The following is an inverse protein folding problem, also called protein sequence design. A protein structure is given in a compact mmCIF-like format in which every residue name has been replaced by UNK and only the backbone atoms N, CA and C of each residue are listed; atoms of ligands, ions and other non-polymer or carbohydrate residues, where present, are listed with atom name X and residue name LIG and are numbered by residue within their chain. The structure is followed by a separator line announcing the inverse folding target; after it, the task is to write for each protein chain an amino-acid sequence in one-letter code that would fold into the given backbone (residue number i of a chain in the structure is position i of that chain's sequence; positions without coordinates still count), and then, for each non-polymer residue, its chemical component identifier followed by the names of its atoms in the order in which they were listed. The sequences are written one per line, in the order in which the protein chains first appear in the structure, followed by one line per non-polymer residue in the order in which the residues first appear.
data_IF_868513378847
#
_entry.id   IF_868513378847
#
_cell.length_a   1.000
_cell.length_b   1.000
_cell.length_c   1.000
_cell.angle_alpha   90.00
_cell.angle_beta   90.00
_cell.angle_gamma   90.00
#
_symmetry.space_group_name_H-M   'P 1'
#
loop_
_entity.id
_entity.type
_entity.pdbx_description
1 polymer ?
#
# COMPACT_ATOMS: atom_id res chain seq x y z
N UNK A 1 82.26 33.24 2.40
CA UNK A 1 81.48 33.04 0.90
C UNK A 1 79.78 32.97 2.13
N UNK A 2 79.08 33.70 2.06
CA UNK A 2 77.87 33.14 2.80
C UNK A 2 76.55 33.59 2.61
N UNK A 3 76.20 32.41 1.63
CA UNK A 3 74.97 32.48 0.87
C UNK A 3 73.67 32.78 1.93
N UNK A 4 72.94 33.95 2.59
CA UNK A 4 72.15 33.97 3.30
C UNK A 4 70.79 33.99 3.00
N UNK A 5 70.05 32.93 2.89
CA UNK A 5 68.70 32.66 2.41
C UNK A 5 67.82 33.30 2.94
N UNK A 6 67.21 33.81 2.25
CA UNK A 6 66.34 34.73 2.34
C UNK A 6 64.89 34.10 2.61
N UNK A 7 64.52 33.90 3.89
CA UNK A 7 63.10 33.13 4.10
C UNK A 7 62.18 34.68 3.90
N UNK A 8 60.83 34.04 3.02
CA UNK A 8 59.91 34.95 2.65
C UNK A 8 58.80 34.81 3.71
N UNK A 9 58.60 35.69 4.92
CA UNK A 9 57.51 35.88 5.77
C UNK A 9 56.39 35.82 4.77
N UNK A 10 55.73 34.45 4.88
CA UNK A 10 53.88 35.36 4.69
C UNK A 10 53.19 35.82 5.42
N UNK A 11 52.63 37.00 5.30
CA UNK A 11 51.63 37.43 6.42
C UNK A 11 50.37 36.95 5.88
N UNK A 12 49.99 35.84 6.45
CA UNK A 12 48.79 35.29 6.83
C UNK A 12 48.08 36.21 7.60
N UNK A 13 46.70 36.62 6.83
CA UNK A 13 45.76 37.38 7.56
C UNK A 13 44.88 36.02 8.40
N UNK A 14 45.11 35.92 9.66
CA UNK A 14 44.22 35.51 10.51
C UNK A 14 42.78 35.30 10.69
N UNK A 15 42.44 36.37 10.04
CA UNK A 15 40.80 36.59 10.00
C UNK A 15 40.24 35.86 9.05
N UNK A 16 41.41 35.64 7.73
CA UNK A 16 41.11 34.93 6.85
C UNK A 16 41.04 33.59 6.85
N UNK A 17 42.15 33.08 7.72
CA UNK A 17 42.54 31.67 8.12
C UNK A 17 41.32 31.22 9.05
N UNK A 18 40.48 31.71 9.84
CA UNK A 18 39.16 31.82 10.73
C UNK A 18 37.96 31.34 10.34
N UNK A 19 38.37 32.06 8.92
CA UNK A 19 37.35 32.72 8.06
C UNK A 19 37.32 31.45 7.32
N UNK A 20 38.33 30.88 6.39
CA UNK A 20 38.17 29.71 5.59
C UNK A 20 38.13 28.17 6.95
N UNK A 21 38.86 28.01 7.92
CA UNK A 21 38.56 26.73 8.76
C UNK A 21 36.77 26.95 9.60
N UNK A 22 35.50 28.05 9.13
CA UNK A 22 34.58 27.93 9.37
C UNK A 22 33.31 27.71 8.56
N UNK A 23 34.44 27.92 7.46
CA UNK A 23 33.14 27.29 6.05
C UNK A 23 33.86 25.85 5.80
N UNK A 24 35.01 25.64 5.83
CA UNK A 24 35.18 23.89 6.04
C UNK A 24 34.20 23.31 6.75
N UNK A 25 34.20 23.71 8.68
CA UNK A 25 33.75 22.82 9.58
C UNK A 25 31.89 23.09 9.13
N UNK A 26 31.63 24.65 8.54
CA UNK A 26 29.99 24.51 7.98
C UNK A 26 29.56 23.47 7.20
N UNK A 27 30.54 23.21 5.92
CA UNK A 27 30.13 22.27 5.04
C UNK A 27 30.03 20.97 4.90
N UNK A 28 31.26 20.19 6.42
CA UNK A 28 31.01 18.78 6.93
C UNK A 28 29.61 18.67 7.30
N UNK A 29 29.73 20.04 8.34
CA UNK A 29 28.03 19.91 9.19
C UNK A 29 26.98 20.04 8.37
N UNK A 30 26.99 20.51 7.09
CA UNK A 30 25.71 20.59 6.08
C UNK A 30 25.75 18.68 5.55
N UNK A 31 26.72 18.66 5.43
CA UNK A 31 26.74 17.30 4.76
C UNK A 31 26.38 15.87 5.60
N UNK A 32 26.67 16.03 6.95
CA UNK A 32 26.58 15.14 7.98
C UNK A 32 25.24 15.16 7.70
N UNK A 33 24.51 16.46 8.51
CA UNK A 33 23.00 16.99 8.54
C UNK A 33 22.10 16.34 7.29
N UNK A 34 22.75 16.40 6.44
CA UNK A 34 21.90 16.09 5.20
C UNK A 34 22.59 14.32 4.69
N UNK A 35 23.11 13.97 5.00
CA UNK A 35 23.13 11.96 5.17
C UNK A 35 22.34 11.86 6.05
N UNK A 36 22.21 12.52 7.45
CA UNK A 36 21.44 11.96 8.71
C UNK A 36 19.78 11.74 8.70
N UNK A 37 19.41 12.93 7.65
CA UNK A 37 17.78 14.01 7.24
C UNK A 37 17.90 12.32 6.14
N UNK A 38 18.20 12.36 5.20
CA UNK A 38 18.18 11.68 4.27
C UNK A 38 17.79 9.53 4.64
N UNK A 39 18.69 9.42 5.50
CA UNK A 39 18.54 8.08 6.46
C UNK A 39 17.66 8.04 7.11
N UNK A 40 16.88 9.34 7.78
CA UNK A 40 15.95 8.96 8.53
C UNK A 40 14.42 9.00 7.31
N UNK A 41 14.54 9.94 7.05
CA UNK A 41 13.56 9.70 5.32
C UNK A 41 13.16 8.66 5.25
N UNK A 42 14.38 7.88 4.53
CA UNK A 42 14.32 6.72 4.09
C UNK A 42 13.79 5.56 4.99
N UNK A 43 14.34 5.80 6.30
CA UNK A 43 14.10 4.55 7.64
C UNK A 43 12.59 5.18 7.66
N UNK A 44 12.24 6.62 7.95
CA UNK A 44 10.45 6.65 8.35
C UNK A 44 9.63 6.38 7.32
N UNK A 45 9.57 6.62 5.67
CA UNK A 45 8.86 6.11 4.96
C UNK A 45 9.06 4.31 4.47
N UNK A 46 10.08 3.98 5.18
CA UNK A 46 10.02 1.92 5.17
C UNK A 46 9.27 1.60 6.30
N UNK A 47 9.47 2.26 7.23
CA UNK A 47 8.43 2.46 8.78
C UNK A 47 6.72 2.15 8.20
N UNK A 48 6.50 3.33 7.94
CA UNK A 48 5.42 3.90 7.13
C UNK A 48 4.56 2.77 6.41
N UNK A 49 5.40 2.07 5.48
CA UNK A 49 4.69 0.96 4.40
C UNK A 49 4.76 0.12 5.47
N UNK A 50 5.74 -0.45 6.78
CA UNK A 50 6.03 -1.48 7.09
C UNK A 50 4.10 -1.09 8.01
N UNK A 51 4.09 -0.45 8.57
CA UNK A 51 2.89 -0.29 9.34
C UNK A 51 1.42 -0.54 8.28
N UNK A 52 1.34 0.41 7.21
CA UNK A 52 0.55 0.12 6.30
C UNK A 52 0.25 -1.16 5.69
N UNK A 53 0.78 -2.57 5.78
CA UNK A 53 0.86 -3.69 5.73
C UNK A 53 0.40 -4.42 6.94
N UNK A 54 0.90 -4.00 7.86
CA UNK A 54 0.47 -4.62 9.19
C UNK A 54 -1.10 -4.43 9.70
N UNK A 55 -1.53 -2.97 9.58
CA UNK A 55 -2.88 -2.51 9.55
C UNK A 55 -3.74 -3.75 8.67
N UNK A 56 -3.43 -3.05 7.05
CA UNK A 56 -4.33 -4.49 6.18
C UNK A 56 -4.68 -5.20 6.29
N UNK A 57 -3.32 -6.33 6.71
CA UNK A 57 -3.22 -7.45 7.31
C UNK A 57 -3.70 -7.98 8.50
N UNK A 58 -4.01 -7.21 9.80
CA UNK A 58 -5.23 -7.24 11.36
C UNK A 58 -6.36 -6.88 10.63
N UNK A 59 -6.39 -6.05 9.92
CA UNK A 59 -8.15 -5.83 9.10
C UNK A 59 -8.64 -7.49 8.39
N UNK A 60 -7.92 -7.94 7.13
CA UNK A 60 -8.34 -9.14 6.62
C UNK A 60 -8.13 -10.33 8.09
N UNK A 61 -7.17 -10.04 8.92
CA UNK A 61 -7.96 -10.97 10.26
C UNK A 61 -8.86 -11.20 11.07
N UNK A 62 -9.06 -9.86 11.68
CA UNK A 62 -10.35 -9.13 11.93
C UNK A 62 -11.91 -9.88 11.25
N UNK A 63 -11.74 -9.71 10.13
CA UNK A 63 -12.68 -10.33 9.21
C UNK A 63 -12.96 -11.46 9.20
N UNK A 64 -11.78 -12.36 8.96
CA UNK A 64 -11.48 -13.92 8.38
C UNK A 64 -11.80 -14.38 10.48
N UNK A 65 -11.36 -14.16 11.20
CA UNK A 65 -11.79 -14.25 12.75
C UNK A 65 -13.17 -14.25 13.07
N UNK A 66 -14.04 -13.21 12.63
CA UNK A 66 -15.37 -13.30 12.58
C UNK A 66 -16.26 -13.75 11.83
N UNK A 67 -15.86 -14.28 10.71
CA UNK A 67 -16.29 -15.46 9.62
C UNK A 67 -16.17 -16.92 10.81
N UNK A 68 -15.22 -17.54 10.57
CA UNK A 68 -14.83 -18.25 11.16
C UNK A 68 -15.75 -18.67 12.58
N UNK A 69 -15.64 -17.40 13.59
CA UNK A 69 -16.75 -17.50 14.69
C UNK A 69 -18.25 -18.20 14.20
N UNK A 70 -17.99 -16.93 13.19
CA UNK A 70 -19.81 -17.22 12.79
C UNK A 70 -19.98 -19.17 12.09
N UNK A 71 -19.01 -19.37 11.49
CA UNK A 71 -18.98 -20.68 10.88
C UNK A 71 -19.03 -21.88 11.52
N UNK A 72 -18.29 -21.56 12.51
CA UNK A 72 -18.64 -22.66 13.97
C UNK A 72 -19.62 -22.80 14.76
N UNK A 73 -20.66 -21.58 15.07
CA UNK A 73 -21.33 -21.54 15.54
C UNK A 73 -22.32 -22.09 15.39
N UNK A 74 -23.21 -22.66 16.14
CA UNK A 74 -24.87 -23.37 16.04
C UNK A 74 -25.80 -22.04 15.02
N UNK A 75 -25.75 -21.19 14.93
CA UNK A 75 -26.49 -20.22 14.53
C UNK A 75 -26.00 -20.43 12.63
N UNK A 76 -25.00 -20.90 12.37
CA UNK A 76 -24.66 -21.14 10.44
C UNK A 76 -24.87 -23.14 10.52
N UNK A 77 -25.04 -23.34 11.20
CA UNK A 77 -25.87 -24.49 11.24
C UNK A 77 -27.22 -24.97 11.51
N UNK A 78 -28.00 -23.68 12.15
CA UNK A 78 -29.28 -23.42 11.63
C UNK A 78 -29.38 -23.03 10.37
N UNK A 79 -28.87 -21.69 10.03
CA UNK A 79 -28.86 -21.30 8.60
C UNK A 79 -28.92 -22.25 7.54
N UNK A 80 -27.96 -23.46 7.86
CA UNK A 80 -27.78 -24.27 7.02
C UNK A 80 -28.74 -25.57 6.85
N UNK A 81 -29.44 -25.50 8.04
CA UNK A 81 -30.06 -26.97 7.78
C UNK A 81 -31.92 -25.91 7.40
N UNK A 82 -32.05 -24.54 7.46
CA UNK A 82 -33.19 -24.29 6.88
C UNK A 82 -33.26 -23.55 5.49
N UNK A 83 -31.93 -22.88 4.93
CA UNK A 83 -31.83 -22.58 3.30
C UNK A 83 -31.43 -23.80 2.30
N UNK A 84 -30.64 -24.79 2.92
CA UNK A 84 -30.00 -25.73 2.22
C UNK A 84 -30.48 -27.03 2.20
N UNK A 85 -30.79 -27.40 3.89
CA UNK A 85 -30.77 -28.87 4.35
C UNK A 85 -32.08 -29.15 3.87
N UNK A 86 -33.16 -27.98 4.18
CA UNK A 86 -34.68 -28.01 4.27
C UNK A 86 -35.46 -28.90 5.18
N UNK A 87 -34.57 -28.28 6.43
CA UNK A 87 -34.91 -29.02 7.49
C UNK A 87 -36.02 -27.83 8.30
N UNK A 88 -36.49 -28.46 9.35
CA UNK A 88 -37.88 -27.96 9.77
C UNK A 88 -37.95 -28.36 11.12
N UNK A 89 -38.17 -27.10 12.07
CA UNK A 89 -38.45 -27.47 13.77
C UNK A 89 -40.04 -28.10 13.93
N UNK A 90 -39.86 -28.98 14.92
CA UNK A 90 -41.01 -29.57 14.90
C UNK A 90 -42.31 -28.46 15.31
N UNK A 91 -43.65 -28.42 14.41
CA UNK A 91 -44.61 -27.40 14.34
C UNK A 91 -44.15 -26.18 13.32
N UNK A 92 -43.50 -26.22 12.37
CA UNK A 92 -42.90 -25.40 11.55
C UNK A 92 -43.26 -26.15 10.24
N UNK A 93 -43.73 -25.22 8.99
CA UNK A 93 -44.17 -25.78 7.59
C UNK A 93 -43.42 -25.22 6.85
N UNK A 94 -42.67 -26.14 5.79
CA UNK A 94 -41.55 -25.87 4.61
C UNK A 94 -42.58 -25.07 3.41
N UNK A 95 -42.52 -24.14 3.27
CA UNK A 95 -43.40 -23.57 2.19
C UNK A 95 -42.34 -23.42 1.19
N UNK A 96 -42.37 -23.69 0.03
CA UNK A 96 -41.89 -23.66 -1.33
C UNK A 96 -42.45 -23.11 -2.53
N UNK A 97 -42.41 -22.02 -2.82
CA UNK A 97 -43.36 -21.01 -3.45
C UNK A 97 -43.28 -21.56 -4.96
N UNK A 98 -44.04 -22.20 -5.53
CA UNK A 98 -44.35 -22.69 -6.91
C UNK A 98 -44.72 -21.63 -7.86
N UNK A 99 -44.06 -21.56 -8.89
CA UNK A 99 -43.97 -20.06 -9.95
C UNK A 99 -45.68 -20.99 -10.79
N UNK A 100 -46.80 -20.03 -10.38
CA UNK A 100 -48.22 -20.08 -10.90
C UNK A 100 -47.91 -20.86 -12.64
N UNK A 101 -48.72 -21.25 -13.17
CA UNK A 101 -48.82 -21.91 -14.79
C UNK A 101 -48.90 -21.01 -15.55
N UNK A 102 -48.09 -20.88 -16.25
CA UNK A 102 -47.77 -19.64 -16.90
C UNK A 102 -47.14 -18.64 -16.46
N UNK A 103 -46.55 -18.52 -15.38
CA UNK A 103 -45.17 -17.26 -15.34
C UNK A 103 -44.53 -17.21 -16.39
N UNK A 104 -44.01 -15.79 -16.52
CA UNK A 104 -43.05 -15.31 -17.37
C UNK A 104 -41.72 -15.69 -16.97
N UNK A 105 -41.50 -16.64 -18.23
CA UNK A 105 -40.07 -16.79 -17.93
C UNK A 105 -38.39 -15.78 -17.37
N UNK A 106 -38.12 -16.25 -16.27
CA UNK A 106 -36.98 -15.28 -15.72
C UNK A 106 -36.22 -14.93 -16.85
N UNK A 107 -35.53 -13.96 -17.28
CA UNK A 107 -35.45 -12.98 -18.22
C UNK A 107 -34.08 -13.47 -18.40
N UNK A 108 -33.60 -14.18 -19.53
CA UNK A 108 -32.47 -14.25 -20.03
C UNK A 108 -31.30 -13.32 -19.46
N UNK A 109 -30.55 -13.79 -18.83
CA UNK A 109 -29.49 -13.14 -18.26
C UNK A 109 -28.18 -12.92 -19.22
N UNK A 110 -28.89 -12.03 -19.84
CA UNK A 110 -27.37 -12.08 -21.01
C UNK A 110 -26.73 -11.54 -20.38
N UNK A 111 -25.08 -12.41 -20.11
CA UNK A 111 -23.95 -11.86 -19.41
C UNK A 111 -23.75 -10.38 -20.44
N UNK A 112 -23.20 -9.63 -19.51
CA UNK A 112 -23.37 -8.72 -19.56
C UNK A 112 -21.85 -8.78 -20.28
N UNK A 113 -21.27 -8.37 -21.55
CA UNK A 113 -19.77 -8.40 -22.32
C UNK A 113 -18.79 -8.08 -21.20
N UNK A 114 -18.11 -8.72 -20.77
CA UNK A 114 -17.14 -7.94 -19.98
C UNK A 114 -15.99 -7.02 -20.56
N UNK A 115 -15.87 -6.33 -20.91
CA UNK A 115 -14.88 -5.68 -21.81
C UNK A 115 -13.79 -6.17 -21.36
N UNK A 116 -13.28 -6.23 -22.76
CA UNK A 116 -11.93 -6.74 -23.07
C UNK A 116 -11.01 -5.70 -22.15
N UNK A 117 -9.91 -5.88 -21.33
CA UNK A 117 -9.32 -5.28 -20.61
C UNK A 117 -7.84 -4.97 -21.38
N UNK A 118 -8.14 -3.98 -22.22
CA UNK A 118 -6.78 -3.11 -22.99
C UNK A 118 -6.08 -2.95 -21.70
N UNK A 119 -4.42 -3.09 -22.45
CA UNK A 119 -3.75 -2.76 -21.72
C UNK A 119 -3.57 -1.25 -21.78
N UNK A 120 -2.50 -0.66 -20.60
CA UNK A 120 -2.21 1.05 -20.97
C UNK A 120 -1.43 1.15 -22.30
N UNK A 121 -1.05 0.07 -22.35
CA UNK A 121 0.34 0.34 -23.99
C UNK A 121 -0.01 0.46 -25.00
N UNK A 122 -1.73 -0.42 -25.40
CA UNK A 122 -2.02 -0.88 -26.17
C UNK A 122 -2.77 0.46 -26.44
N UNK A 123 -3.49 1.21 -25.51
CA UNK A 123 -4.14 2.59 -25.63
C UNK A 123 -2.95 3.37 -26.58
N UNK A 124 -1.89 3.60 -25.44
CA UNK A 124 -0.47 4.51 -25.76
C UNK A 124 -0.25 3.92 -27.55
N UNK A 125 -0.48 3.06 -28.38
CA UNK A 125 0.05 3.09 -29.57
C UNK A 125 -1.37 3.06 -30.42
N UNK A 126 -2.51 3.49 -29.80
CA UNK A 126 -3.49 3.89 -30.59
C UNK A 126 -3.16 5.00 -31.07
N UNK A 127 -3.10 5.81 -29.76
CA UNK A 127 -2.86 7.24 -29.84
C UNK A 127 -1.81 7.25 -30.54
N UNK A 128 -0.64 7.15 -30.90
CA UNK A 128 0.30 7.43 -31.67
C UNK A 128 -0.01 6.79 -32.89
N UNK A 129 -0.80 5.38 -33.33
CA UNK A 129 -0.99 5.61 -35.12
C UNK A 129 -2.21 6.24 -35.35
N UNK A 130 -2.93 6.95 -34.57
CA UNK A 130 -4.08 7.76 -34.97
C UNK A 130 -5.17 6.68 -35.43
N UNK A 131 -4.99 5.23 -34.70
CA UNK A 131 -6.33 4.40 -35.03
C UNK A 131 -7.22 4.26 -33.43
#
# INVERSE_FOLDING_TARGET
MEDSKKKKRFHIDTRKIVFGVAIIVLFFLVMDLNNRLSDLSRLSSQKDAAETVVTNLQQTLNVLNTQMSYATSDAAVEEWAYEYGHMVRPGEHLIIPLEPNGATQAPLVIATQIPTQVTNWEIWMALFSGQ
#
